data_IF_491849448114
#
_entry.id   IF_491849448114
#
_cell.length_a   1.000
_cell.length_b   1.000
_cell.length_c   1.000
_cell.angle_alpha   90.00
_cell.angle_beta   90.00
_cell.angle_gamma   90.00
#
_symmetry.space_group_name_H-M   'P 1'
#
loop_
_entity.id
_entity.type
_entity.pdbx_description
1 polymer ?
#
# COMPACT_ATOMS: atom_id res chain seq x y z
N UNK A 1 27.11 29.52 -0.67
CA UNK A 1 25.97 28.53 0.07
C UNK A 1 25.00 28.15 -0.77
N UNK A 2 24.85 27.06 -1.02
CA UNK A 2 23.65 26.35 -1.09
C UNK A 2 22.99 25.84 -0.26
N UNK A 3 21.82 27.62 -0.57
CA UNK A 3 20.80 27.02 0.50
C UNK A 3 20.09 25.54 0.40
N UNK A 4 19.10 25.33 1.57
CA UNK A 4 18.40 24.16 2.04
C UNK A 4 16.77 24.47 0.73
N UNK A 5 16.89 23.56 0.03
CA UNK A 5 16.03 23.52 -1.37
C UNK A 5 14.76 22.57 -0.67
N UNK A 6 13.43 22.91 -0.62
CA UNK A 6 12.50 21.65 -0.16
C UNK A 6 11.29 21.75 -1.53
N UNK A 7 10.95 20.52 -1.44
CA UNK A 7 10.08 20.51 -2.96
C UNK A 7 8.74 19.57 -2.52
N UNK A 8 7.63 20.01 -2.32
CA UNK A 8 6.86 19.45 -2.21
C UNK A 8 5.79 18.78 -3.70
N UNK A 9 5.76 17.76 -3.96
CA UNK A 9 5.46 16.98 -5.36
C UNK A 9 3.87 16.70 -4.80
N UNK A 10 2.73 17.33 -5.65
CA UNK A 10 1.08 16.48 -5.30
C UNK A 10 0.83 15.73 -6.06
N UNK A 11 0.76 14.44 -5.99
CA UNK A 11 -0.56 13.17 -6.84
C UNK A 11 -0.01 12.04 -6.24
N UNK A 12 -0.54 11.05 -7.09
CA UNK A 12 -0.37 9.68 -6.52
C UNK A 12 1.24 8.90 -6.74
N UNK A 13 1.51 8.81 -5.65
CA UNK A 13 2.94 8.64 -5.55
C UNK A 13 3.30 7.67 -6.35
N UNK A 14 2.46 6.47 -6.83
CA UNK A 14 2.63 5.59 -8.49
C UNK A 14 3.28 6.29 -9.42
N UNK A 15 3.28 7.53 -9.39
CA UNK A 15 3.06 8.24 -11.03
C UNK A 15 4.57 9.36 -10.54
N UNK A 16 4.28 9.89 -9.63
CA UNK A 16 5.11 11.34 -8.48
C UNK A 16 5.80 10.73 -8.98
N UNK A 17 6.70 9.54 -8.12
CA UNK A 17 7.77 9.32 -8.20
C UNK A 17 8.72 8.91 -9.34
N UNK A 18 7.96 8.95 -10.47
CA UNK A 18 8.72 8.64 -11.84
C UNK A 18 9.43 9.95 -12.21
N UNK A 19 8.85 11.37 -11.90
CA UNK A 19 9.33 12.78 -12.19
C UNK A 19 10.96 13.00 -11.17
N UNK A 20 10.73 12.12 -10.30
CA UNK A 20 12.10 12.32 -9.30
C UNK A 20 13.21 11.83 -10.19
N UNK A 21 14.68 12.11 -10.40
CA UNK A 21 15.63 12.07 -10.66
C UNK A 21 16.18 10.40 -10.19
N UNK A 22 16.80 9.44 -10.58
CA UNK A 22 17.18 8.50 -10.12
C UNK A 22 18.32 8.50 -9.39
N UNK A 23 18.87 7.97 -7.92
CA UNK A 23 20.10 8.05 -7.39
C UNK A 23 19.91 9.09 -6.74
N UNK A 24 18.80 10.37 -6.57
CA UNK A 24 19.27 11.05 -5.65
C UNK A 24 19.17 11.33 -4.56
N UNK A 25 17.85 10.24 -3.80
CA UNK A 25 17.42 9.98 -2.25
C UNK A 25 18.52 9.36 -1.90
N UNK A 26 19.13 10.07 -0.44
CA UNK A 26 20.04 8.91 0.56
C UNK A 26 19.06 7.90 1.42
N UNK A 27 17.95 8.50 1.84
CA UNK A 27 16.69 7.66 2.74
C UNK A 27 15.04 8.31 2.33
N UNK A 28 14.56 7.33 2.14
CA UNK A 28 13.19 7.37 2.60
C UNK A 28 12.74 6.94 3.74
N UNK A 29 11.96 8.03 4.51
CA UNK A 29 11.23 6.99 5.32
C UNK A 29 9.72 7.51 5.31
N UNK A 30 8.76 6.71 5.32
CA UNK A 30 7.15 6.89 4.74
C UNK A 30 6.11 5.97 5.88
N UNK A 31 5.21 5.93 6.05
CA UNK A 31 4.33 4.96 6.84
C UNK A 31 2.78 5.58 5.41
N UNK A 32 3.37 4.11 4.43
CA UNK A 32 1.67 4.56 3.86
C UNK A 32 0.29 3.78 4.21
N UNK A 33 -0.71 4.85 3.51
CA UNK A 33 -2.15 4.65 3.85
C UNK A 33 -2.01 2.84 4.60
N UNK A 34 -2.51 2.28 5.48
CA UNK A 34 -2.69 0.97 6.08
C UNK A 34 -4.25 0.65 6.13
N UNK A 35 -4.30 -0.81 5.50
CA UNK A 35 -5.29 -1.75 4.68
C UNK A 35 -6.16 -1.77 5.50
N UNK A 36 -7.04 -1.39 5.09
CA UNK A 36 -8.65 -1.27 6.07
C UNK A 36 -9.05 -0.87 6.84
N UNK A 37 -7.93 0.31 7.09
CA UNK A 37 -7.57 1.28 8.44
C UNK A 37 -8.14 2.93 8.83
N UNK A 38 -8.20 3.67 7.40
CA UNK A 38 -8.69 4.80 7.04
C UNK A 38 -9.11 4.49 5.63
N UNK A 39 -10.44 5.64 5.62
CA UNK A 39 -10.76 6.27 4.43
C UNK A 39 -10.46 7.48 4.11
N UNK A 40 -10.05 7.93 2.94
CA UNK A 40 -9.14 9.35 2.46
C UNK A 40 -10.21 10.01 1.71
N UNK A 41 -11.42 9.21 1.91
CA UNK A 41 -12.67 10.55 0.56
C UNK A 41 -11.53 9.95 -1.15
N UNK A 42 -10.90 9.18 -1.53
CA UNK A 42 -10.23 9.11 -2.56
C UNK A 42 -10.18 7.66 -3.22
N UNK A 43 -11.10 8.04 -4.41
CA UNK A 43 -11.08 6.28 -5.09
C UNK A 43 -9.98 5.82 -5.57
N UNK A 44 -8.96 6.42 -5.59
CA UNK A 44 -7.73 5.69 -6.03
C UNK A 44 -7.15 5.70 -4.75
N UNK A 45 -6.94 5.75 -3.29
CA UNK A 45 -6.56 5.56 -2.00
C UNK A 45 -5.69 3.81 -2.38
N UNK A 46 -4.79 4.04 -1.80
CA UNK A 46 -4.27 2.72 -1.36
C UNK A 46 -4.81 2.15 -0.03
N UNK A 47 -4.80 1.36 0.94
CA UNK A 47 -5.60 0.65 1.60
C UNK A 47 -6.96 0.21 1.67
N UNK A 48 -7.27 0.54 0.77
CA UNK A 48 -9.02 0.29 0.33
C UNK A 48 -9.31 -0.20 -0.41
N UNK A 49 -8.55 -1.51 -0.67
CA UNK A 49 -8.02 -2.75 -1.87
C UNK A 49 -8.75 -3.99 -1.19
N UNK A 50 -9.84 -4.79 -1.79
CA UNK A 50 -10.29 -5.82 -1.71
C UNK A 50 -9.37 -7.01 -1.07
N UNK A 51 -8.26 -7.12 -1.28
CA UNK A 51 -7.77 -8.19 -0.38
C UNK A 51 -6.12 -7.35 -0.38
N UNK A 52 -5.98 -8.36 0.88
CA UNK A 52 -4.36 -8.26 1.81
C UNK A 52 -3.00 -8.31 0.14
N UNK A 53 -3.17 -8.90 -0.76
CA UNK A 53 -2.42 -8.94 -1.97
C UNK A 53 -2.18 -7.94 -2.98
N UNK A 54 -3.77 -6.96 -3.24
CA UNK A 54 -3.97 -6.24 -4.02
C UNK A 54 -3.25 -5.42 -3.10
N UNK A 55 -3.34 -4.56 -1.92
CA UNK A 55 -2.58 -3.74 -1.28
C UNK A 55 -1.09 -3.80 -1.39
N UNK A 56 -0.99 -5.06 -0.92
CA UNK A 56 0.52 -5.80 -1.68
C UNK A 56 1.11 -5.27 -2.59
N UNK A 57 0.64 -5.43 -3.65
CA UNK A 57 1.18 -5.68 -5.17
C UNK A 57 0.89 -3.77 -5.17
N UNK A 58 0.07 -2.85 -4.64
CA UNK A 58 0.25 -1.48 -5.16
C UNK A 58 1.25 -0.83 -3.85
N UNK A 59 1.38 -1.41 -2.88
CA UNK A 59 2.48 -0.96 -2.18
C UNK A 59 3.90 -1.42 -3.50
N UNK A 60 4.08 -2.55 -3.44
CA UNK A 60 5.34 -2.77 -4.04
C UNK A 60 5.73 -1.84 -5.70
N UNK A 61 4.25 -1.58 -6.16
CA UNK A 61 4.47 -0.70 -7.14
C UNK A 61 4.76 0.62 -6.71
N UNK A 62 4.46 1.41 -5.89
CA UNK A 62 4.76 2.20 -5.35
C UNK A 62 6.61 2.46 -5.30
N UNK A 63 7.23 1.45 -4.30
CA UNK A 63 8.07 1.16 -3.77
C UNK A 63 9.38 0.41 -4.74
N UNK A 64 8.89 0.46 -5.60
CA UNK A 64 9.74 -0.06 -7.23
C UNK A 64 10.60 1.69 -7.22
N UNK A 65 9.22 2.53 -7.62
CA UNK A 65 9.80 3.64 -7.77
C UNK A 65 10.18 4.45 -6.75
N UNK A 66 10.10 4.51 -4.89
CA UNK A 66 11.27 4.85 -4.34
C UNK A 66 12.42 3.67 -4.52
N UNK A 67 12.53 2.87 -5.06
CA UNK A 67 13.94 1.96 -5.25
C UNK A 67 14.92 2.84 -6.32
N UNK A 68 14.24 3.22 -7.34
CA UNK A 68 14.67 3.58 -8.50
C UNK A 68 15.41 5.04 -7.68
N UNK A 69 14.78 6.35 -7.02
CA UNK A 69 14.99 7.27 -6.58
C UNK A 69 16.30 7.12 -5.32
N UNK A 70 16.28 6.52 -4.64
CA UNK A 70 17.25 5.66 -3.57
C UNK A 70 18.38 5.26 -4.41
N UNK A 71 19.23 6.22 -3.95
CA UNK A 71 21.12 5.70 -4.28
C UNK A 71 21.00 4.44 -4.09
N UNK A 72 21.85 3.69 -4.58
CA UNK A 72 22.51 1.97 -4.40
C UNK A 72 22.94 1.49 -2.79
N UNK A 73 23.59 2.79 -2.20
CA UNK A 73 23.46 2.43 -0.48
C UNK A 73 22.89 3.43 0.11
N UNK A 74 21.10 3.53 -0.69
CA UNK A 74 20.25 4.32 -0.07
C UNK A 74 19.17 3.37 1.01
N UNK A 75 18.54 3.71 2.15
CA UNK A 75 17.77 3.31 3.24
C UNK A 75 16.59 3.67 2.77
N UNK A 76 15.79 2.96 3.05
CA UNK A 76 14.06 2.61 2.97
C UNK A 76 13.45 2.52 4.80
N UNK A 77 13.47 3.29 5.10
CA UNK A 77 12.50 3.24 6.56
C UNK A 77 11.01 2.97 6.52
N UNK A 78 10.51 1.59 6.43
CA UNK A 78 9.18 1.79 6.61
C UNK A 78 8.42 1.73 7.65
N UNK A 79 7.15 2.28 8.00
CA UNK A 79 6.19 2.24 9.25
C UNK A 79 4.89 1.41 8.44
N UNK A 80 4.92 0.31 9.27
CA UNK A 80 3.28 -0.30 8.66
C UNK A 80 3.43 -1.00 9.88
N UNK A 81 1.64 -0.89 9.92
CA UNK A 81 1.03 -1.35 11.00
C UNK A 81 0.27 -3.27 10.88
N UNK A 82 -0.35 -3.54 11.34
CA UNK A 82 -0.67 -4.30 10.64
C UNK A 82 -2.45 -4.96 11.14
N UNK A 83 -3.58 -5.50 10.58
CA UNK A 83 -4.73 -5.63 11.01
C UNK A 83 -5.32 -6.71 11.46
N UNK A 84 -5.77 -6.63 12.33
CA UNK A 84 -6.74 -8.00 12.81
C UNK A 84 -8.23 -7.92 11.85
N UNK A 85 -8.57 -8.82 11.74
CA UNK A 85 -10.23 -8.84 10.71
C UNK A 85 -10.78 -10.39 12.14
N UNK A 86 -11.55 -9.41 12.80
CA UNK A 86 -12.86 -9.69 13.46
C UNK A 86 -13.81 -10.55 12.53
N UNK A 87 -13.52 -11.79 12.39
CA UNK A 87 -14.83 -12.64 11.44
C UNK A 87 -15.73 -13.01 12.57
N UNK A 88 -16.89 -12.69 11.71
CA UNK A 88 -18.16 -13.37 12.12
C UNK A 88 -18.23 -14.68 11.57
N UNK A 89 -17.71 -15.84 12.13
CA UNK A 89 -18.71 -17.20 11.43
C UNK A 89 -19.66 -17.17 11.26
N UNK A 90 -20.39 -16.98 10.03
CA UNK A 90 -21.68 -16.92 9.83
C UNK A 90 -22.36 -18.54 9.43
N UNK A 91 -22.28 -20.03 9.78
CA UNK A 91 -22.75 -21.02 10.21
C UNK A 91 -24.26 -20.34 9.45
N UNK A 92 -24.68 -21.15 7.95
CA UNK A 92 -25.49 -21.26 7.56
C UNK A 92 -25.84 -22.82 7.97
N UNK A 93 -26.79 -23.22 9.06
CA UNK A 93 -27.14 -24.47 9.29
C UNK A 93 -27.97 -25.02 7.46
N UNK A 94 -27.37 -25.89 6.88
CA UNK A 94 -28.19 -26.09 5.14
C UNK A 94 -29.12 -27.44 5.98
N UNK A 95 -30.65 -26.93 5.82
CA UNK A 95 -31.70 -27.92 5.59
C UNK A 95 -31.17 -29.12 5.26
N UNK A 96 -30.81 -30.34 5.58
CA UNK A 96 -30.30 -31.55 4.44
C UNK A 96 -31.52 -31.60 3.57
N UNK A 97 -30.56 -31.55 2.54
CA UNK A 97 -31.74 -32.24 1.23
C UNK A 97 -31.79 -33.71 1.57
N UNK A 98 -32.94 -34.42 1.32
CA UNK A 98 -33.03 -35.51 1.87
C UNK A 98 -32.41 -36.24 0.47
N UNK A 99 -31.71 -36.78 0.14
CA UNK A 99 -31.17 -38.28 -0.60
C UNK A 99 -32.12 -38.57 -1.01
N UNK A 100 -32.53 -38.71 -2.40
CA UNK A 100 -33.67 -39.85 -3.15
C UNK A 100 -32.38 -40.54 -3.68
N UNK A 101 -32.23 -41.95 -3.58
CA UNK A 101 -31.96 -43.24 -4.00
C UNK A 101 -32.45 -43.66 -5.65
N UNK A 102 -31.33 -43.15 -6.75
CA UNK A 102 -32.15 -43.85 -7.65
C UNK A 102 -31.06 -45.25 -7.91
#
# INVERSE_FOLDING_TARGET
MAGNTVWILVGDSRHVLGQIEPGIAQCCATSPPYWGLRDYDHGDQIGAESSPEAYVSNLVAVFRGVRRVLRDNGTLWLNVDDGYVVGVVVMYCGSASPVTQA
#
